data_IF_452751539288
#
_entry.id   IF_452751539288
#
_cell.length_a   1.000
_cell.length_b   1.000
_cell.length_c   1.000
_cell.angle_alpha   90.00
_cell.angle_beta   90.00
_cell.angle_gamma   90.00
#
_symmetry.space_group_name_H-M   'P 1'
#
loop_
_entity.id
_entity.type
_entity.pdbx_description
1 polymer ?
#
# COMPACT_ATOMS: atom_id res chain seq x y z
N UNK A 1 -14.47 -9.77 23.95
CA UNK A 1 -13.48 -9.96 23.14
C UNK A 1 -13.88 -10.34 21.76
N UNK A 2 -12.56 -8.71 20.76
CA UNK A 2 -12.32 -8.73 19.61
C UNK A 2 -11.90 -9.35 18.75
N UNK A 3 -12.28 -10.77 18.43
CA UNK A 3 -11.87 -11.89 17.95
C UNK A 3 -9.92 -11.18 16.61
N UNK A 4 -9.49 -11.62 16.91
CA UNK A 4 -8.66 -11.95 16.03
C UNK A 4 -8.52 -12.13 14.63
N UNK A 5 -8.27 -11.32 13.22
CA UNK A 5 -8.57 -11.55 12.15
C UNK A 5 -7.75 -12.73 11.94
N UNK A 6 -8.44 -14.21 10.99
CA UNK A 6 -7.50 -14.99 11.00
C UNK A 6 -6.55 -15.10 9.39
N UNK A 7 -5.40 -15.55 9.67
CA UNK A 7 -4.18 -15.39 8.20
C UNK A 7 -4.79 -16.09 7.19
N UNK A 8 -4.50 -15.80 5.89
CA UNK A 8 -4.74 -16.37 4.95
C UNK A 8 -4.00 -18.87 5.02
N UNK A 9 -4.75 -18.98 4.02
CA UNK A 9 -3.84 -20.25 3.82
C UNK A 9 -2.69 -20.16 3.29
N UNK A 10 -2.95 -19.34 2.55
CA UNK A 10 -1.20 -18.90 1.63
C UNK A 10 -0.26 -18.15 2.69
N UNK A 11 -0.74 -17.62 3.31
CA UNK A 11 0.29 -16.77 4.96
C UNK A 11 0.48 -18.04 5.85
N UNK A 12 -0.25 -18.90 6.28
CA UNK A 12 -0.17 -20.04 6.83
C UNK A 12 1.18 -20.94 6.35
N UNK A 13 1.02 -21.15 5.03
CA UNK A 13 1.99 -22.18 4.56
C UNK A 13 3.48 -21.56 4.49
N UNK A 14 3.29 -19.77 4.33
CA UNK A 14 4.56 -19.17 4.34
C UNK A 14 5.20 -19.25 5.81
N UNK A 15 4.48 -19.40 6.81
CA UNK A 15 4.67 -19.64 8.22
C UNK A 15 5.58 -20.61 8.76
N UNK A 16 4.73 -21.99 7.97
CA UNK A 16 5.18 -23.26 8.11
C UNK A 16 6.92 -23.51 7.74
N UNK A 17 6.38 -23.16 6.28
CA UNK A 17 8.18 -23.02 5.42
C UNK A 17 9.29 -22.02 6.43
N UNK A 18 9.25 -20.42 6.65
CA UNK A 18 9.67 -19.99 7.89
C UNK A 18 10.44 -20.98 9.19
N UNK A 19 9.10 -21.26 9.44
CA UNK A 19 8.92 -22.17 10.80
C UNK A 19 10.22 -23.56 10.45
N UNK A 20 10.23 -24.28 9.64
CA UNK A 20 11.20 -25.41 9.07
C UNK A 20 12.37 -25.03 8.76
N UNK A 21 13.05 -23.77 7.92
CA UNK A 21 13.91 -22.96 7.65
C UNK A 21 14.63 -22.50 8.97
N UNK A 22 13.74 -22.10 9.96
CA UNK A 22 14.85 -21.67 11.18
C UNK A 22 15.43 -23.05 12.19
N UNK A 23 14.13 -24.17 11.72
CA UNK A 23 14.53 -25.69 12.87
C UNK A 23 16.02 -25.96 12.19
N UNK A 24 16.34 -26.13 10.80
CA UNK A 24 16.87 -26.51 10.39
C UNK A 24 18.31 -25.84 10.38
N UNK A 25 18.09 -24.41 10.92
CA UNK A 25 19.45 -23.66 11.36
C UNK A 25 19.59 -23.47 12.83
N UNK A 26 18.90 -24.65 13.76
CA UNK A 26 19.07 -24.93 15.47
C UNK A 26 18.13 -23.87 15.89
N UNK A 27 16.70 -22.93 15.25
CA UNK A 27 16.45 -22.01 15.76
C UNK A 27 15.43 -22.73 16.55
N UNK A 28 14.24 -22.16 17.21
CA UNK A 28 13.22 -22.81 17.87
C UNK A 28 12.34 -21.91 17.27
N UNK A 29 11.89 -20.75 16.93
CA UNK A 29 11.21 -19.96 16.20
C UNK A 29 11.68 -19.15 14.87
N UNK A 30 11.22 -19.09 13.94
CA UNK A 30 11.49 -18.37 12.75
C UNK A 30 11.99 -16.72 12.80
N UNK A 31 12.81 -16.02 12.51
CA UNK A 31 13.02 -14.88 12.13
C UNK A 31 12.24 -13.64 10.96
N UNK A 32 12.27 -12.47 11.08
CA UNK A 32 11.93 -11.80 10.19
C UNK A 32 12.77 -12.09 8.77
N UNK A 33 13.87 -12.78 8.47
CA UNK A 33 15.05 -12.97 7.29
C UNK A 33 13.94 -14.38 6.81
N UNK A 34 13.97 -15.39 8.09
CA UNK A 34 13.29 -16.76 7.31
C UNK A 34 12.12 -16.53 6.93
N UNK A 35 11.12 -15.50 7.11
CA UNK A 35 10.16 -15.21 6.97
C UNK A 35 9.85 -14.65 5.62
N UNK A 36 10.69 -13.47 5.52
CA UNK A 36 10.99 -13.15 4.16
C UNK A 36 11.05 -13.49 3.06
N UNK A 37 12.35 -14.61 3.26
CA UNK A 37 12.59 -15.89 2.48
C UNK A 37 11.55 -16.77 2.28
N UNK A 38 10.60 -17.37 3.22
CA UNK A 38 9.29 -18.09 2.98
C UNK A 38 8.29 -17.10 1.77
N UNK A 39 8.03 -15.56 2.75
CA UNK A 39 7.02 -14.94 1.68
C UNK A 39 7.44 -14.77 0.07
N UNK A 40 8.95 -14.76 -0.53
CA UNK A 40 9.56 -14.89 -1.97
C UNK A 40 8.56 -15.76 -2.81
N UNK A 41 7.95 -16.92 -2.02
CA UNK A 41 6.82 -18.28 -2.80
C UNK A 41 5.73 -17.67 -2.14
N UNK A 42 5.24 -16.56 -1.64
CA UNK A 42 3.54 -16.68 -0.56
C UNK A 42 2.90 -16.03 -2.36
N UNK A 43 1.62 -16.07 -2.68
CA UNK A 43 1.16 -15.71 -3.76
C UNK A 43 0.28 -14.50 -3.38
N UNK A 44 0.16 -14.04 -2.47
CA UNK A 44 0.29 -12.63 -1.73
C UNK A 44 1.14 -11.74 -2.10
N UNK A 45 2.33 -11.87 -1.65
CA UNK A 45 3.70 -11.55 -1.20
C UNK A 45 4.14 -11.38 -2.86
N UNK A 46 4.64 -12.20 -2.98
CA UNK A 46 5.59 -12.18 -4.44
C UNK A 46 5.53 -11.28 -5.49
N UNK A 47 3.85 -11.20 -5.98
CA UNK A 47 3.38 -10.21 -6.87
C UNK A 47 3.32 -8.71 -6.43
N UNK A 48 2.97 -8.48 -5.44
CA UNK A 48 3.84 -6.87 -4.18
C UNK A 48 5.15 -6.80 -4.48
N UNK A 49 6.25 -7.86 -4.56
CA UNK A 49 7.75 -7.59 -4.87
C UNK A 49 8.16 -7.07 -5.60
N UNK A 50 7.24 -7.86 -6.82
CA UNK A 50 7.59 -7.75 -8.36
C UNK A 50 6.95 -6.41 -8.33
N UNK A 51 5.86 -6.26 -8.12
CA UNK A 51 5.63 -4.53 -8.51
C UNK A 51 6.22 -3.74 -8.43
N UNK A 52 6.98 -3.95 -6.87
CA UNK A 52 7.86 -2.79 -6.15
C UNK A 52 8.82 -2.88 -7.04
N UNK A 53 9.44 -3.59 -8.22
CA UNK A 53 10.66 -3.90 -8.88
C UNK A 53 12.01 -4.52 -8.34
N UNK A 54 11.47 -5.38 -7.35
CA UNK A 54 12.21 -6.74 -6.67
C UNK A 54 12.84 -7.99 -7.65
N UNK A 55 14.18 -8.13 -7.64
CA UNK A 55 14.66 -9.57 -8.03
C UNK A 55 14.08 -10.47 -7.23
N UNK A 56 13.61 -11.65 -7.15
CA UNK A 56 12.95 -12.36 -6.16
C UNK A 56 13.84 -13.38 -6.04
N UNK A 57 14.53 -13.85 -7.06
CA UNK A 57 15.90 -14.44 -6.88
C UNK A 57 17.40 -14.36 -6.07
N UNK A 58 17.93 -12.95 -6.65
CA UNK A 58 18.79 -12.06 -5.85
C UNK A 58 18.42 -11.67 -4.55
N UNK A 59 16.52 -11.33 -3.88
CA UNK A 59 16.66 -11.10 -2.58
C UNK A 59 17.10 -12.71 -1.82
N UNK A 60 16.49 -13.64 -2.46
CA UNK A 60 16.76 -14.43 -1.88
C UNK A 60 18.33 -15.06 -1.48
N UNK A 61 19.25 -15.08 -2.51
CA UNK A 61 20.45 -14.90 -2.69
C UNK A 61 21.35 -14.06 -1.55
N UNK A 62 20.56 -12.68 -2.01
CA UNK A 62 21.52 -11.59 -0.57
C UNK A 62 20.77 -11.81 0.98
N UNK A 63 19.99 -12.46 1.03
CA UNK A 63 19.38 -12.99 2.14
C UNK A 63 20.22 -13.91 3.10
N UNK A 64 20.17 -14.74 2.15
CA UNK A 64 21.28 -16.13 3.11
C UNK A 64 22.87 -16.08 2.92
N UNK A 65 23.50 -15.30 2.10
CA UNK A 65 24.32 -14.81 2.01
C UNK A 65 24.83 -13.97 3.71
N UNK A 66 24.28 -13.47 3.95
CA UNK A 66 24.15 -12.43 5.26
C UNK A 66 24.18 -13.67 6.83
N UNK A 67 23.28 -14.53 6.88
CA UNK A 67 23.01 -14.90 7.64
C UNK A 67 22.38 -14.61 8.65
N UNK A 68 22.24 -15.40 10.04
CA UNK A 68 21.33 -14.97 11.03
C UNK A 68 21.98 -13.59 12.22
N UNK A 69 23.18 -12.78 11.29
CA UNK A 69 23.58 -11.89 12.45
C UNK A 69 23.13 -10.39 12.91
N UNK A 70 21.67 -10.56 12.56
CA UNK A 70 20.82 -9.38 12.62
C UNK A 70 20.25 -9.23 14.14
N UNK A 71 20.13 -7.99 14.99
CA UNK A 71 19.02 -7.80 15.66
C UNK A 71 18.08 -7.58 15.01
N UNK A 72 17.17 -8.86 14.91
CA UNK A 72 15.79 -9.28 14.36
C UNK A 72 14.26 -8.74 15.43
N UNK A 73 13.66 -7.89 15.16
CA UNK A 73 12.37 -7.81 15.80
C UNK A 73 11.42 -9.06 16.05
N UNK A 74 11.34 -9.79 17.06
CA UNK A 74 10.63 -11.27 16.99
C UNK A 74 9.25 -11.30 16.27
N UNK A 75 9.26 -12.17 15.20
CA UNK A 75 8.01 -12.42 14.70
C UNK A 75 6.89 -12.18 15.23
N UNK A 76 6.62 -12.47 16.53
CA UNK A 76 5.39 -12.58 17.08
C UNK A 76 4.70 -10.94 17.54
N UNK A 77 6.02 -9.57 17.11
CA UNK A 77 5.70 -8.27 17.45
C UNK A 77 5.31 -7.75 16.19
N UNK A 78 6.09 -8.31 14.97
CA UNK A 78 5.30 -8.24 13.32
C UNK A 78 3.80 -8.96 13.06
N UNK A 79 3.57 -9.83 13.70
CA UNK A 79 2.47 -10.42 13.64
C UNK A 79 1.38 -9.70 13.95
N UNK A 80 1.82 -9.03 15.53
CA UNK A 80 0.72 -8.58 16.33
C UNK A 80 0.90 -6.75 15.57
N UNK A 81 1.88 -6.41 15.44
CA UNK A 81 1.52 -5.23 14.55
C UNK A 81 0.43 -5.18 13.02
N UNK A 82 0.80 -6.45 12.09
CA UNK A 82 0.13 -6.56 11.25
C UNK A 82 -1.82 -6.87 11.54
N UNK A 83 -1.44 -7.73 13.07
CA UNK A 83 -3.07 -8.02 12.94
C UNK A 83 -3.62 -6.66 13.64
N UNK A 84 -3.18 -5.44 14.47
CA UNK A 84 -3.56 -4.30 14.63
C UNK A 84 -4.27 -3.37 13.99
N UNK A 85 -3.23 -3.45 12.56
CA UNK A 85 -3.46 -2.73 11.10
C UNK A 85 -4.81 -3.13 10.79
N UNK A 86 -4.75 -4.54 10.45
CA UNK A 86 -5.89 -5.24 9.93
C UNK A 86 -7.04 -4.80 10.81
N UNK A 87 -7.74 -4.60 12.10
CA UNK A 87 -8.17 -4.67 12.80
C UNK A 87 -8.92 -3.47 12.70
N UNK A 88 -7.84 -2.06 12.43
CA UNK A 88 -8.13 -0.51 12.27
C UNK A 88 -8.76 -0.45 10.63
N UNK A 89 -8.35 -1.31 9.93
CA UNK A 89 -9.07 -1.14 8.46
C UNK A 89 -10.26 -2.64 8.07
N UNK A 90 -10.85 -2.22 6.63
CA UNK A 90 -12.13 -2.83 6.75
C UNK A 90 -11.30 -4.47 6.29
N UNK A 91 -9.95 -4.68 6.75
CA UNK A 91 -9.06 -5.88 6.24
C UNK A 91 -10.02 -7.02 7.59
N UNK A 92 -10.57 -8.15 6.59
CA UNK A 92 -11.18 -9.25 7.74
C UNK A 92 -9.66 -10.29 7.54
N UNK A 93 -9.26 -10.61 7.13
CA UNK A 93 -7.75 -11.66 6.72
C UNK A 93 -6.54 -10.85 7.20
N UNK A 94 -5.47 -11.36 7.34
CA UNK A 94 -3.77 -11.07 7.58
C UNK A 94 -3.42 -12.16 6.11
N UNK A 95 -2.86 -11.60 5.66
CA UNK A 95 -1.98 -11.97 4.23
C UNK A 95 -0.62 -12.04 4.08
N UNK A 96 -0.22 -12.68 3.68
CA UNK A 96 1.90 -12.64 3.11
C UNK A 96 2.01 -11.07 2.86
N UNK A 97 1.27 -10.54 2.46
CA UNK A 97 1.43 -9.20 1.67
C UNK A 97 1.09 -8.14 2.88
N UNK A 98 0.02 -8.52 3.87
CA UNK A 98 0.06 -7.75 5.13
C UNK A 98 1.59 -7.50 5.81
N UNK A 99 2.22 -8.73 5.80
CA UNK A 99 3.25 -9.26 6.47
C UNK A 99 4.57 -8.80 5.70
N UNK A 100 4.35 -8.54 4.61
CA UNK A 100 5.34 -7.79 3.62
C UNK A 100 5.74 -6.00 4.18
N UNK A 101 4.67 -5.53 3.95
CA UNK A 101 4.28 -3.90 4.28
C UNK A 101 4.81 -3.83 5.79
N UNK A 102 4.86 -4.62 7.13
CA UNK A 102 5.54 -4.74 8.20
C UNK A 102 7.02 -5.39 8.03
N UNK A 103 7.39 -5.65 7.19
CA UNK A 103 8.94 -6.25 7.20
C UNK A 103 9.86 -5.01 6.54
N UNK A 104 9.06 -4.20 6.19
CA UNK A 104 9.74 -2.76 5.43
C UNK A 104 9.53 -1.74 6.60
N UNK A 105 9.38 -2.17 7.61
CA UNK A 105 9.71 -1.21 8.84
C UNK A 105 11.01 -1.93 9.81
N UNK A 106 11.12 -3.84 9.49
CA UNK A 106 11.97 -4.06 10.05
C UNK A 106 13.59 -3.78 9.82
N UNK A 107 14.59 -4.17 10.55
CA UNK A 107 15.46 -4.54 10.07
C UNK A 107 15.94 -4.96 8.73
N UNK A 108 14.98 -6.54 8.58
CA UNK A 108 15.19 -7.17 7.66
C UNK A 108 14.51 -6.46 6.49
N UNK A 109 13.75 -5.39 6.40
CA UNK A 109 13.62 -4.43 5.00
C UNK A 109 14.94 -3.98 4.43
N UNK A 110 15.41 -3.96 4.78
CA UNK A 110 16.74 -3.38 3.92
C UNK A 110 17.12 -4.16 2.94
N UNK A 111 16.84 -5.28 2.84
CA UNK A 111 16.78 -6.00 1.72
C UNK A 111 16.13 -6.15 0.40
N UNK A 112 14.88 -5.52 0.94
CA UNK A 112 13.93 -4.76 0.17
C UNK A 112 14.35 -3.40 -0.98
N UNK A 113 14.84 -2.50 0.64
CA UNK A 113 15.06 -1.20 0.32
C UNK A 113 16.52 -1.53 -0.36
N UNK A 114 17.09 -2.19 -0.51
CA UNK A 114 18.48 -2.18 -1.43
C UNK A 114 18.47 -2.68 -2.95
N UNK A 115 17.30 -3.09 -3.06
CA UNK A 115 16.84 -3.00 -4.75
C UNK A 115 16.15 -1.83 -5.07
N UNK A 116 15.94 -1.03 -3.95
CA UNK A 116 15.42 0.39 -4.71
C UNK A 116 13.46 0.15 -3.87
N UNK A 117 13.16 -1.04 -3.65
CA UNK A 117 11.51 -0.77 -2.94
C UNK A 117 11.38 0.12 -1.74
N UNK A 118 10.39 0.42 -1.67
CA UNK A 118 10.08 1.19 -1.00
C UNK A 118 8.73 0.83 -0.40
N UNK A 119 7.89 0.82 1.81
CA UNK A 119 6.89 0.76 2.17
C UNK A 119 5.78 1.07 1.28
N UNK A 120 6.09 2.47 0.94
CA UNK A 120 4.88 2.95 -0.14
C UNK A 120 4.86 2.64 -1.79
N UNK A 121 5.57 1.77 -2.52
CA UNK A 121 5.43 1.03 -3.51
C UNK A 121 4.46 -0.09 -3.29
N UNK A 122 5.26 -0.71 -2.14
CA UNK A 122 3.76 -1.69 -1.90
C UNK A 122 2.60 -1.80 -1.39
N UNK A 123 2.56 -0.58 -0.92
CA UNK A 123 1.15 0.35 -0.69
C UNK A 123 0.32 0.57 -1.61
N UNK A 124 1.04 1.38 -2.39
CA UNK A 124 0.05 2.08 -3.58
C UNK A 124 -0.14 0.44 -4.50
N UNK A 125 1.04 -0.83 -4.63
CA UNK A 125 -0.15 -1.58 -5.11
C UNK A 125 -1.15 -2.50 -4.63
N UNK A 126 -0.87 -2.70 -3.48
CA UNK A 126 -1.75 -3.03 -2.77
C UNK A 126 -2.97 -2.48 -2.63
N UNK A 127 -3.21 -1.09 -3.01
CA UNK A 127 -4.09 -0.31 -2.79
C UNK A 127 -5.33 -0.19 -4.09
N UNK A 128 -4.26 -0.30 -5.04
CA UNK A 128 -4.54 0.07 -6.56
C UNK A 128 -4.12 -0.55 -7.70
N UNK A 129 -3.62 -1.33 -7.23
CA UNK A 129 -2.58 -2.10 -7.81
C UNK A 129 -1.39 -1.48 -8.92
N UNK A 130 -0.93 -0.71 -8.90
CA UNK A 130 -0.09 0.19 -9.63
C UNK A 130 1.15 -0.05 -9.37
N UNK A 131 1.75 -0.75 -10.58
CA UNK A 131 3.15 -1.24 -10.49
C UNK A 131 4.29 -0.02 -10.19
N UNK A 132 5.35 0.05 -9.56
CA UNK A 132 6.71 1.03 -9.16
C UNK A 132 7.06 1.09 -10.90
N UNK A 133 6.87 2.86 -11.23
CA UNK A 133 7.00 3.12 -12.74
C UNK A 133 5.70 3.07 -13.62
N UNK A 134 4.85 2.77 -13.17
CA UNK A 134 3.84 2.33 -14.15
C UNK A 134 3.44 3.86 -14.23
N UNK A 135 2.20 3.82 -15.20
CA UNK A 135 1.74 5.86 -15.15
C UNK A 135 0.18 5.23 -15.25
N UNK A 136 -0.36 5.44 -14.26
CA UNK A 136 -2.05 5.56 -14.05
C UNK A 136 -2.76 6.38 -13.39
N UNK A 137 -2.94 7.57 -14.32
CA UNK A 137 -3.40 9.05 -13.52
C UNK A 137 -4.69 9.31 -14.30
N UNK A 138 -4.51 8.79 -15.64
CA UNK A 138 -5.67 9.89 -16.39
C UNK A 138 -6.30 8.65 -17.21
N UNK A 139 -7.19 8.30 -17.32
CA UNK A 139 -7.71 7.18 -17.44
C UNK A 139 -8.32 7.92 -19.13
N UNK A 140 -7.54 7.09 -19.95
CA UNK A 140 -7.64 7.41 -21.72
C UNK A 140 -8.16 8.59 -22.29
N UNK A 141 -7.72 9.86 -22.27
CA UNK A 141 -8.83 10.69 -22.40
C UNK A 141 -7.24 11.64 -23.39
N UNK A 142 -6.74 11.17 -25.25
CA UNK A 142 -5.97 11.91 -25.28
C UNK A 142 -6.14 13.30 -25.46
N UNK A 143 -6.03 13.95 -24.44
CA UNK A 143 -6.34 15.76 -24.76
C UNK A 143 -8.04 16.13 -25.19
N UNK A 144 -8.69 15.12 -25.22
CA UNK A 144 -9.77 16.53 -25.65
C UNK A 144 -10.37 16.79 -24.86
N UNK A 145 -10.84 16.72 -23.56
CA UNK A 145 -11.81 17.06 -22.86
C UNK A 145 -10.88 18.32 -22.13
N UNK A 146 -11.64 19.59 -22.04
CA UNK A 146 -11.51 20.60 -21.78
C UNK A 146 -11.42 21.18 -20.19
N UNK A 147 -12.41 19.97 -19.75
CA UNK A 147 -12.48 19.47 -17.91
C UNK A 147 -12.20 18.34 -17.68
N UNK A 148 -11.75 18.23 -16.65
CA UNK A 148 -11.79 16.89 -15.93
C UNK A 148 -12.19 16.76 -14.22
N UNK A 149 -12.73 15.80 -14.07
CA UNK A 149 -13.11 15.31 -13.12
C UNK A 149 -11.66 14.90 -12.13
N UNK A 150 -11.65 15.07 -10.82
CA UNK A 150 -10.64 14.41 -10.21
C UNK A 150 -11.22 13.32 -9.04
N UNK A 151 -11.31 11.94 -9.35
CA UNK A 151 -11.72 11.23 -8.50
C UNK A 151 -10.93 10.33 -7.40
N UNK A 152 -11.06 11.05 -6.35
CA UNK A 152 -10.08 9.99 -4.92
C UNK A 152 -10.82 8.79 -5.16
N UNK A 153 -9.62 7.33 -5.10
CA UNK A 153 -9.97 6.32 -4.76
C UNK A 153 -9.81 5.91 -3.54
N UNK A 154 -11.00 4.78 -3.07
CA UNK A 154 -10.80 4.62 -1.87
C UNK A 154 -9.85 3.92 -1.11
N UNK A 155 -8.94 3.69 -0.64
CA UNK A 155 -7.92 2.00 0.03
C UNK A 155 -7.72 2.42 1.86
N UNK A 156 -7.57 1.22 2.15
CA UNK A 156 -7.52 0.95 3.37
C UNK A 156 -6.31 0.77 4.25
N UNK A 157 -4.97 1.81 3.64
CA UNK A 157 -4.12 2.07 4.59
C UNK A 157 -4.01 3.82 4.92
N UNK A 158 -4.95 4.58 4.38
CA UNK A 158 -5.21 5.96 4.40
C UNK A 158 -6.52 6.85 4.85
N UNK A 159 -5.44 6.94 6.43
CA UNK A 159 -7.07 7.42 7.17
C UNK A 159 -7.62 8.67 6.95
N UNK A 160 -8.77 8.39 7.25
CA UNK A 160 -9.72 9.59 6.52
C UNK A 160 -9.53 10.97 7.19
N UNK A 161 -8.79 10.98 8.22
CA UNK A 161 -8.55 12.82 8.66
C UNK A 161 -7.18 12.89 7.80
N UNK A 162 -6.56 12.27 7.05
CA UNK A 162 -5.47 12.74 5.63
C UNK A 162 -5.93 12.53 4.62
N UNK A 163 -7.09 12.21 4.16
CA UNK A 163 -7.92 12.27 3.29
C UNK A 163 -8.66 14.01 3.50
N UNK A 164 -9.35 14.03 4.64
CA UNK A 164 -10.12 15.49 4.81
C UNK A 164 -8.99 16.43 5.17
N UNK A 165 -7.35 16.32 5.45
CA UNK A 165 -6.71 17.45 5.27
C UNK A 165 -6.20 17.66 3.87
N UNK A 166 -5.96 16.62 3.15
CA UNK A 166 -5.97 16.77 1.63
C UNK A 166 -6.66 17.42 0.72
N UNK A 167 -7.87 17.37 0.89
CA UNK A 167 -9.23 17.65 0.68
C UNK A 167 -9.62 19.73 1.04
N UNK A 168 -8.97 19.98 2.81
CA UNK A 168 -9.51 21.19 2.82
C UNK A 168 -8.28 22.17 2.45
N UNK A 169 -7.17 21.33 2.25
CA UNK A 169 -6.14 22.13 1.90
C UNK A 169 -5.61 22.57 0.09
N UNK A 170 -5.93 21.39 -0.48
CA UNK A 170 -5.78 21.56 -1.92
C UNK A 170 -6.91 22.14 -2.59
N UNK A 171 -7.83 21.88 -1.97
CA UNK A 171 -9.21 22.37 -2.89
C UNK A 171 -9.88 23.20 -2.32
N UNK A 172 -9.79 24.11 -1.18
CA UNK A 172 -10.23 24.97 0.19
C UNK A 172 -11.50 24.62 -0.02
N UNK A 173 -12.19 23.48 0.51
CA UNK A 173 -13.09 22.93 1.20
C UNK A 173 -13.71 23.08 2.26
N UNK A 174 -14.65 23.32 2.67
CA UNK A 174 -14.88 23.80 4.02
C UNK A 174 -15.20 21.98 4.68
N UNK A 175 -14.71 21.77 6.13
CA UNK A 175 -14.44 20.44 6.82
C UNK A 175 -15.82 19.39 6.45
N UNK A 176 -16.86 20.53 6.34
CA UNK A 176 -18.62 19.43 6.40
C UNK A 176 -18.49 18.96 5.01
N UNK A 177 -17.89 19.84 3.72
CA UNK A 177 -17.91 18.97 2.48
C UNK A 177 -16.79 17.87 2.10
N UNK A 178 -15.68 17.78 3.32
CA UNK A 178 -14.40 17.33 3.13
C UNK A 178 -14.71 16.01 3.75
N UNK A 179 -15.54 15.65 4.27
CA UNK A 179 -16.22 14.94 5.78
C UNK A 179 -17.07 13.95 4.45
N UNK A 180 -18.07 14.94 4.31
CA UNK A 180 -19.18 14.26 3.60
C UNK A 180 -18.40 13.36 1.80
N UNK A 181 -17.48 13.86 1.02
CA UNK A 181 -16.63 13.39 0.12
C UNK A 181 -15.86 12.30 0.32
N UNK A 182 -15.06 11.99 1.95
CA UNK A 182 -14.44 10.63 2.25
C UNK A 182 -15.24 9.88 2.88
N UNK A 183 -16.94 10.30 3.58
CA UNK A 183 -17.57 9.55 3.30
C UNK A 183 -18.18 8.91 2.55
N UNK A 184 -18.30 9.71 1.60
CA UNK A 184 -18.56 9.06 -0.13
C UNK A 184 -17.77 8.13 -0.26
N UNK A 185 -16.37 8.10 -0.54
CA UNK A 185 -15.37 7.67 -1.27
C UNK A 185 -15.28 6.31 -0.53
N UNK A 186 -15.60 6.08 1.05
CA UNK A 186 -15.79 4.64 1.58
C UNK A 186 -17.07 3.85 0.92
N UNK A 187 -17.62 4.57 0.48
CA UNK A 187 -19.23 3.56 0.21
C UNK A 187 -19.22 3.52 -1.14
N UNK A 188 -18.49 3.97 -1.92
CA UNK A 188 -18.74 3.69 -3.28
C UNK A 188 -17.41 3.10 -3.87
N UNK A 189 -16.09 3.20 -3.28
CA UNK A 189 -14.90 2.81 -3.48
C UNK A 189 -14.34 3.84 -4.14
N UNK A 190 -14.80 5.34 -4.48
CA UNK A 190 -14.66 6.45 -5.27
C UNK A 190 -15.19 7.55 -5.11
N UNK A 191 -14.59 8.85 -4.98
CA UNK A 191 -15.48 10.00 -4.46
C UNK A 191 -14.99 11.09 -5.17
N UNK A 192 -16.00 11.95 -5.88
CA UNK A 192 -15.81 13.13 -6.63
C UNK A 192 -15.28 13.94 -5.93
N UNK A 193 -13.73 15.00 -6.12
CA UNK A 193 -13.50 16.23 -5.55
C UNK A 193 -13.76 17.16 -6.29
N UNK A 194 -14.80 17.12 -7.62
CA UNK A 194 -14.95 18.43 -8.42
C UNK A 194 -14.68 17.74 -10.22
N UNK A 195 -14.93 18.52 -10.80
CA UNK A 195 -14.46 18.67 -12.53
C UNK A 195 -14.02 20.45 -12.32
N UNK A 196 -12.75 20.19 -12.87
CA UNK A 196 -12.14 21.58 -13.09
C UNK A 196 -11.50 21.31 -14.52
N UNK A 197 -10.83 22.58 -15.36
CA UNK A 197 -9.95 22.55 -15.98
C UNK A 197 -8.76 21.90 -16.24
N UNK A 198 -8.54 21.41 -17.33
CA UNK A 198 -7.11 20.29 -17.67
C UNK A 198 -5.82 20.45 -16.57
N UNK A 199 -5.51 21.93 -16.68
CA UNK A 199 -3.97 22.05 -16.51
C UNK A 199 -4.32 22.28 -14.59
N UNK A 200 -5.52 22.82 -14.33
CA UNK A 200 -5.73 23.09 -13.00
C UNK A 200 -5.78 21.21 -12.30
N UNK A 201 -6.87 20.59 -12.87
CA UNK A 201 -6.65 19.00 -12.27
C UNK A 201 -5.45 18.13 -12.47
N UNK A 202 -4.80 19.17 -13.11
CA UNK A 202 -3.20 17.80 -13.45
C UNK A 202 -2.38 18.61 -12.24
N UNK A 203 -2.54 19.96 -11.91
CA UNK A 203 -2.28 20.55 -10.56
C UNK A 203 -2.40 19.95 -9.27
N UNK A 204 -3.65 20.39 -9.14
CA UNK A 204 -4.28 19.41 -8.13
C UNK A 204 -3.76 17.68 -7.59
N UNK A 205 -3.83 16.78 -8.78
CA UNK A 205 -3.58 15.62 -8.71
C UNK A 205 -1.98 15.56 -8.30
N UNK A 206 -1.06 16.32 -9.11
CA UNK A 206 0.67 16.26 -8.87
C UNK A 206 0.48 17.02 -6.87
N UNK A 207 -0.40 17.47 -6.35
CA UNK A 207 -0.37 18.01 -5.22
C UNK A 207 -0.94 17.12 -4.16
N UNK A 208 -2.05 16.31 -4.51
CA UNK A 208 -2.38 15.22 -3.46
C UNK A 208 -1.36 14.13 -3.94
N UNK A 209 -0.34 13.73 -4.62
CA UNK A 209 0.34 12.77 -5.14
C UNK A 209 1.52 13.13 -4.06
N UNK A 210 1.95 14.55 -4.13
CA UNK A 210 3.09 14.80 -3.17
C UNK A 210 3.04 14.52 -1.65
N UNK A 211 1.59 15.35 -1.36
CA UNK A 211 1.20 14.87 0.11
C UNK A 211 0.94 13.55 0.38
N UNK A 212 0.85 12.63 -0.05
CA UNK A 212 0.36 11.30 0.22
C UNK A 212 1.50 10.74 -0.18
N UNK A 213 2.51 10.79 -0.85
CA UNK A 213 3.99 10.43 -0.87
C UNK A 213 4.97 11.35 0.07
N UNK A 214 4.74 12.36 0.64
CA UNK A 214 5.02 13.03 1.71
C UNK A 214 5.07 12.65 3.21
N UNK A 215 3.35 12.09 3.41
CA UNK A 215 3.16 11.59 4.41
C UNK A 215 3.25 9.67 4.38
N UNK A 216 3.52 9.52 3.64
CA UNK A 216 3.58 7.45 3.31
C UNK A 216 2.10 7.09 3.27
N UNK A 217 0.89 8.01 2.83
CA UNK A 217 -0.22 7.11 2.58
C UNK A 217 -0.30 6.97 0.93
N UNK A 218 -1.00 5.46 0.41
CA UNK A 218 -0.91 5.44 -0.94
C UNK A 218 -2.48 6.10 -1.38
N UNK A 219 -2.98 7.37 -0.84
CA UNK A 219 -3.96 8.11 -1.07
C UNK A 219 -3.88 8.12 -3.07
N UNK A 220 -4.35 7.80 -3.79
CA UNK A 220 -4.67 7.86 -5.24
C UNK A 220 -5.58 9.01 -5.59
N UNK A 221 -5.25 9.47 -7.16
CA UNK A 221 -6.65 10.13 -7.78
C UNK A 221 -6.42 10.05 -9.36
N UNK A 222 -7.57 9.65 -9.43
CA UNK A 222 -7.48 9.48 -11.30
C UNK A 222 -8.08 11.11 -12.02
N UNK A 223 -7.82 11.05 -12.77
CA UNK A 223 -8.58 11.69 -13.60
C UNK A 223 -9.77 11.40 -14.54
N UNK A 224 -10.76 11.82 -14.62
CA UNK A 224 -11.73 11.00 -15.57
C UNK A 224 -11.97 12.44 -17.11
N UNK A 225 -12.32 12.14 -17.90
CA UNK A 225 -13.13 13.27 -18.81
C UNK A 225 -14.42 13.58 -18.39
N UNK A 226 -14.39 14.96 -17.59
CA UNK A 226 -15.63 15.34 -17.55
C UNK A 226 -16.54 15.52 -18.71
N UNK A 227 -17.60 14.88 -19.32
CA UNK A 227 -18.83 15.35 -20.10
C UNK A 227 -18.83 16.83 -20.17
N UNK A 228 -19.10 17.73 -20.93
CA UNK A 228 -19.22 18.99 -21.54
C UNK A 228 -19.86 19.74 -20.17
N UNK A 229 -19.84 20.04 -19.33
CA UNK A 229 -19.88 20.45 -18.10
C UNK A 229 -20.49 21.66 -18.16
N UNK A 230 -21.97 21.99 -17.25
CA UNK A 230 -23.10 22.72 -17.75
C UNK A 230 -22.37 24.54 -17.64
N UNK A 231 -22.29 25.34 -18.87
CA UNK A 231 -22.76 26.57 -19.29
C UNK A 231 -22.24 26.93 -17.93
N UNK A 232 -21.79 27.90 -16.98
CA UNK A 232 -21.46 28.70 -15.89
C UNK A 232 -22.46 29.65 -16.48
#
# INVERSE_FOLDING_TARGET
MTLLPPCSETFKRSLQRATSAARTKGRAHPGPQDLLIALIEDEDAAPVMQACGIDLTRLRRDIEATGASEPTTGLGHLLQSAFNEAQLSERTVVTGADMLVELFADPAGRFLSAQGATRYDALVYLSHGIAKGAAPDIEADHGKASHLEIVLLNDPYTPSEFVTFVLEHVFGMDRERAIAIVFATHARKRGSCGVFPRAEAAAFRDRIQSLAVARRHPLHCILLPAGDAPAA
#
